data_IF_882346453843
#
_entry.id   IF_882346453843
#
_cell.length_a   1.000
_cell.length_b   1.000
_cell.length_c   1.000
_cell.angle_alpha   90.00
_cell.angle_beta   90.00
_cell.angle_gamma   90.00
#
_symmetry.space_group_name_H-M   'P 1'
#
loop_
_entity.id
_entity.type
_entity.pdbx_description
1 polymer ?
#
# COMPACT_ATOMS: atom_id res chain seq x y z
N UNK A 1 20.17 6.22 -3.56
CA UNK A 1 19.75 6.67 -4.67
C UNK A 1 18.55 7.57 -3.68
N UNK A 2 17.56 6.71 -3.15
CA UNK A 2 16.48 7.82 -2.58
C UNK A 2 17.03 7.74 -0.99
N UNK A 3 16.47 8.76 -0.56
CA UNK A 3 17.43 8.90 0.61
C UNK A 3 15.92 9.33 1.78
N UNK A 4 15.85 7.56 1.89
CA UNK A 4 14.34 7.22 3.22
C UNK A 4 14.66 6.34 3.60
N UNK A 5 14.51 6.48 5.11
CA UNK A 5 15.22 5.42 5.87
C UNK A 5 14.20 3.95 6.12
N UNK A 6 13.07 4.70 5.92
CA UNK A 6 11.56 3.34 5.89
C UNK A 6 10.83 3.60 4.81
N UNK A 7 10.27 2.70 4.07
CA UNK A 7 9.43 2.43 2.99
C UNK A 7 7.64 1.86 3.94
N UNK A 8 6.50 2.52 3.25
CA UNK A 8 5.42 1.64 3.71
C UNK A 8 5.32 1.16 2.54
N UNK A 9 4.15 0.27 2.36
CA UNK A 9 3.44 -0.18 0.65
C UNK A 9 2.33 -0.27 0.90
N UNK A 10 1.34 0.65 0.08
CA UNK A 10 0.17 0.47 0.21
C UNK A 10 -0.20 -0.43 -0.87
N UNK A 11 -0.78 -1.29 -0.84
CA UNK A 11 -0.65 -2.45 -1.19
C UNK A 11 -2.31 -3.16 -1.91
N UNK A 12 -2.72 -2.94 -3.03
CA UNK A 12 -4.06 -3.70 -3.36
C UNK A 12 -3.78 -4.45 -4.68
N UNK A 13 -4.08 -5.88 -4.67
CA UNK A 13 -4.14 -6.41 -5.91
C UNK A 13 -5.93 -7.15 -6.78
N UNK A 14 -5.41 -7.11 -7.81
CA UNK A 14 -6.80 -7.69 -8.67
C UNK A 14 -6.57 -9.42 -8.25
N UNK A 15 -7.84 -10.19 -8.27
CA UNK A 15 -7.57 -11.34 -7.85
C UNK A 15 -7.11 -12.62 -8.80
N UNK A 16 -6.68 -11.82 -9.88
CA UNK A 16 -6.00 -12.44 -10.90
C UNK A 16 -4.49 -12.33 -11.04
N UNK A 17 -3.98 -11.66 -10.37
CA UNK A 17 -2.92 -11.24 -9.95
C UNK A 17 -1.81 -12.23 -8.76
N UNK A 18 -0.67 -12.58 -9.11
CA UNK A 18 0.30 -12.97 -8.12
C UNK A 18 0.68 -12.33 -7.04
N UNK A 19 -0.17 -12.04 -6.15
CA UNK A 19 -0.39 -11.53 -4.72
C UNK A 19 1.25 -11.55 -3.95
N UNK A 20 1.38 -12.57 -3.78
CA UNK A 20 2.37 -13.54 -3.10
C UNK A 20 3.97 -13.05 -3.81
N UNK A 21 3.85 -13.08 -4.88
CA UNK A 21 5.11 -12.70 -5.87
C UNK A 21 5.64 -11.14 -5.48
N UNK A 22 4.53 -10.42 -5.51
CA UNK A 22 4.55 -8.88 -5.22
C UNK A 22 5.07 -8.69 -3.94
N UNK A 23 4.27 -9.56 -2.51
CA UNK A 23 4.82 -9.31 -1.63
C UNK A 23 6.44 -9.31 -1.29
N UNK A 24 6.60 -10.61 -1.35
CA UNK A 24 7.89 -11.20 -1.83
C UNK A 24 8.90 -10.79 -2.22
N UNK A 25 8.45 -10.14 -3.76
CA UNK A 25 9.41 -9.15 -3.97
C UNK A 25 9.60 -7.55 -3.17
N UNK A 26 8.43 -7.44 -2.82
CA UNK A 26 8.84 -6.24 -1.54
C UNK A 26 9.36 -5.98 -0.73
N UNK A 27 8.92 -7.20 0.31
CA UNK A 27 9.45 -7.54 1.48
C UNK A 27 10.51 -7.00 2.23
N UNK A 28 11.32 -7.02 1.39
CA UNK A 28 13.09 -6.93 1.91
C UNK A 28 12.96 -5.14 2.21
N UNK A 29 12.05 -4.12 1.04
CA UNK A 29 12.30 -2.77 0.93
C UNK A 29 11.25 -2.00 1.98
N UNK A 30 10.13 -2.96 2.67
CA UNK A 30 9.13 -2.05 3.08
C UNK A 30 9.35 -2.84 4.34
N UNK A 31 8.96 -1.51 5.93
CA UNK A 31 8.73 -2.14 6.91
C UNK A 31 7.65 -1.64 7.55
N UNK A 32 6.50 -1.31 7.07
CA UNK A 32 5.00 -0.98 6.96
C UNK A 32 4.19 -1.35 5.85
N UNK A 33 3.44 -2.18 5.86
CA UNK A 33 2.31 -2.57 4.93
C UNK A 33 0.83 -2.17 5.16
N UNK A 34 0.29 -1.61 4.41
CA UNK A 34 -1.82 -1.13 4.32
C UNK A 34 -2.12 -1.77 3.07
N UNK A 35 -2.64 -2.77 3.26
CA UNK A 35 -3.39 -3.47 1.97
C UNK A 35 -4.74 -2.91 2.55
N UNK A 36 -5.39 -2.98 1.19
CA UNK A 36 -6.29 -2.41 0.56
C UNK A 36 -7.19 -2.82 -0.64
N UNK A 37 -8.36 -2.16 -1.12
CA UNK A 37 -9.06 -3.12 -2.17
C UNK A 37 -9.59 -1.62 -2.95
N UNK A 38 -8.46 -1.66 -3.97
CA UNK A 38 -8.64 -1.25 -5.52
C UNK A 38 -10.42 -1.18 -5.61
N UNK A 39 -11.39 -0.40 -6.19
CA UNK A 39 -13.03 0.22 -6.68
C UNK A 39 -13.04 -1.05 -7.91
N UNK A 40 -13.35 -2.31 -7.62
CA UNK A 40 -13.31 -3.21 -8.44
C UNK A 40 -13.51 -4.53 -8.01
N UNK A 41 -14.45 -5.30 -9.01
CA UNK A 41 -15.35 -6.42 -8.09
C UNK A 41 -14.16 -7.43 -8.30
N UNK A 42 -13.11 -7.49 -8.78
CA UNK A 42 -12.17 -8.52 -8.77
C UNK A 42 -11.10 -7.85 -7.58
N UNK A 43 -11.22 -7.01 -7.06
CA UNK A 43 -10.43 -7.06 -5.98
C UNK A 43 -9.87 -7.64 -4.89
N UNK A 44 -8.68 -8.34 -4.43
CA UNK A 44 -8.76 -9.18 -3.38
C UNK A 44 -9.02 -8.47 -2.33
N UNK A 45 -9.74 -9.76 -1.43
CA UNK A 45 -9.52 -9.07 -0.15
C UNK A 45 -8.77 -8.52 0.52
N UNK A 46 -8.72 -7.22 1.35
CA UNK A 46 -7.43 -6.48 2.39
C UNK A 46 -7.02 -7.14 3.48
N UNK A 47 -8.23 -7.70 4.09
CA UNK A 47 -7.68 -8.85 5.28
C UNK A 47 -7.29 -10.16 5.24
N UNK A 48 -7.27 -10.39 3.44
CA UNK A 48 -6.63 -11.95 3.15
C UNK A 48 -5.77 -11.47 2.75
N UNK A 49 -5.24 -10.27 1.80
CA UNK A 49 -3.54 -9.65 1.47
C UNK A 49 -2.94 -9.36 3.34
N UNK A 50 -3.58 -8.93 4.58
CA UNK A 50 -2.79 -9.01 5.50
C UNK A 50 -2.57 -9.69 5.70
N UNK A 51 -2.97 -10.91 6.06
CA UNK A 51 -2.91 -12.76 6.72
C UNK A 51 -1.21 -12.75 5.43
N UNK A 52 -1.47 -12.91 4.14
CA UNK A 52 0.01 -12.67 3.52
C UNK A 52 0.89 -12.26 3.77
N UNK A 53 1.03 -11.24 3.74
CA UNK A 53 1.99 -9.71 4.82
C UNK A 53 2.16 -10.55 6.02
N UNK A 54 1.40 -11.25 6.55
CA UNK A 54 1.67 -11.20 8.41
C UNK A 54 2.46 -12.20 8.33
N UNK A 55 2.44 -13.29 7.57
CA UNK A 55 3.16 -14.78 7.08
C UNK A 55 4.41 -14.41 6.60
N UNK A 56 4.96 -13.19 6.53
CA UNK A 56 6.23 -12.62 5.80
C UNK A 56 7.05 -11.57 7.14
N UNK A 57 6.21 -12.10 8.26
CA UNK A 57 6.66 -11.11 9.59
C UNK A 57 6.58 -9.23 9.82
N UNK A 58 6.20 -9.05 8.69
CA UNK A 58 5.99 -7.67 8.58
C UNK A 58 4.41 -7.12 9.13
N UNK A 59 4.58 -5.51 9.91
CA UNK A 59 3.85 -5.12 10.57
C UNK A 59 3.06 -4.74 9.54
N UNK A 60 1.37 -5.05 9.27
CA UNK A 60 0.37 -4.75 8.39
C UNK A 60 -0.63 -4.51 9.16
N UNK A 61 -1.47 -3.30 8.56
CA UNK A 61 -2.82 -3.45 8.65
C UNK A 61 -4.12 -3.31 7.40
N UNK A 62 -4.98 -3.75 7.56
CA UNK A 62 -6.35 -3.34 6.57
C UNK A 62 -6.74 -2.61 6.62
N UNK A 63 -7.42 -2.00 5.41
CA UNK A 63 -8.14 -1.01 5.00
C UNK A 63 -8.90 -1.11 3.46
N UNK A 64 -10.26 -1.55 3.89
CA UNK A 64 -10.79 -1.82 2.39
C UNK A 64 -10.75 -0.70 1.62
N UNK A 65 -11.07 0.35 2.44
CA UNK A 65 -11.10 1.70 1.68
C UNK A 65 -9.64 2.21 0.68
N UNK A 66 -9.49 2.30 -0.48
CA UNK A 66 -8.41 2.75 -0.57
C UNK A 66 -8.04 4.03 -0.10
N UNK A 67 -8.48 5.40 -0.09
CA UNK A 67 -8.46 6.14 0.52
C UNK A 67 -8.07 6.41 2.09
N UNK A 68 -8.73 5.28 2.78
CA UNK A 68 -8.79 5.45 4.27
C UNK A 68 -6.83 5.00 4.49
N UNK A 69 -6.79 3.72 3.24
CA UNK A 69 -5.18 3.15 3.54
C UNK A 69 -4.44 4.23 3.31
N UNK A 70 -4.80 5.22 2.24
CA UNK A 70 -3.85 6.36 1.24
C UNK A 70 -3.70 7.29 2.59
N UNK A 71 -4.55 7.60 3.18
CA UNK A 71 -4.49 8.30 4.96
C UNK A 71 -4.31 8.20 6.04
N UNK A 72 -4.23 7.06 6.10
CA UNK A 72 -2.99 6.17 7.46
C UNK A 72 -1.68 6.32 6.77
N UNK A 73 -1.74 5.63 5.74
CA UNK A 73 -0.30 5.85 5.24
C UNK A 73 0.65 7.38 5.29
N UNK A 74 -0.41 8.19 4.59
CA UNK A 74 0.21 9.43 4.80
C UNK A 74 0.42 9.70 5.98
N UNK A 75 -0.37 9.83 7.05
CA UNK A 75 -0.30 9.85 8.50
C UNK A 75 1.26 9.34 9.27
N UNK A 76 1.56 7.89 8.79
CA UNK A 76 2.64 7.25 9.26
C UNK A 76 3.87 7.42 8.70
N UNK A 77 3.87 8.65 7.31
CA UNK A 77 5.34 8.91 6.60
C UNK A 77 5.31 10.41 7.32
N UNK A 78 4.19 11.18 7.85
CA UNK A 78 4.29 12.29 8.44
C UNK A 78 5.18 11.83 10.05
N UNK A 79 4.53 10.86 10.68
CA UNK A 79 5.25 10.74 12.10
C UNK A 79 6.67 10.66 12.39
N UNK A 80 7.66 10.70 11.23
CA UNK A 80 9.09 10.02 11.56
C UNK A 80 9.52 10.87 10.18
N UNK A 81 10.77 10.86 10.51
CA UNK A 81 11.74 11.20 9.18
C UNK A 81 11.75 10.63 8.65
N UNK A 82 12.42 11.06 7.08
CA UNK A 82 12.85 10.17 6.04
C UNK A 82 11.68 9.02 5.92
N UNK A 83 10.72 9.06 5.61
CA UNK A 83 10.00 7.80 5.50
C UNK A 83 9.20 8.41 4.16
N UNK A 84 8.86 7.60 3.56
CA UNK A 84 7.86 7.26 1.86
C UNK A 84 6.95 5.98 2.01
N UNK A 85 5.76 6.36 1.22
CA UNK A 85 4.95 5.87 0.97
C UNK A 85 5.27 4.71 -1.03
N UNK A 86 5.55 3.47 -0.99
CA UNK A 86 5.27 3.33 -2.27
C UNK A 86 3.60 2.40 -2.55
N UNK A 87 3.11 3.06 -4.22
CA UNK A 87 1.93 2.07 -4.35
C UNK A 87 1.98 1.22 -5.42
N UNK A 88 1.85 0.05 -4.33
CA UNK A 88 1.59 -1.02 -6.02
C UNK A 88 0.87 -2.22 -5.62
N UNK A 89 0.79 -3.33 -7.18
CA UNK A 89 -0.26 -4.12 -6.91
C UNK A 89 -1.63 -4.41 -7.81
N UNK A 90 -1.89 -2.97 -8.46
CA UNK A 90 -3.36 -2.42 -9.26
C UNK A 90 -2.62 -1.28 -10.20
N UNK A 91 -3.35 -1.15 -11.49
CA UNK A 91 -3.39 -0.01 -11.56
C UNK A 91 -4.32 0.93 -11.67
N UNK A 92 -5.99 0.17 -11.13
CA UNK A 92 -7.16 0.83 -10.60
C UNK A 92 -6.29 1.44 -9.18
N UNK A 93 -5.26 1.19 -8.40
CA UNK A 93 -5.56 1.20 -6.99
C UNK A 93 -4.62 2.66 -7.35
N UNK A 94 -3.47 2.61 -8.64
CA UNK A 94 -2.05 3.48 -8.66
C UNK A 94 -3.22 4.98 -9.07
N UNK A 95 -4.32 5.17 -9.88
CA UNK A 95 -5.34 5.84 -10.43
C UNK A 95 -6.25 6.44 -8.96
N UNK A 96 -6.67 5.83 -8.12
CA UNK A 96 -7.24 6.05 -7.09
C UNK A 96 -6.43 7.02 -5.76
N UNK A 97 -4.83 6.37 -5.95
CA UNK A 97 -3.69 6.80 -5.28
C UNK A 97 -3.54 8.71 -5.98
N UNK A 98 -3.30 8.89 -7.09
CA UNK A 98 -3.09 9.89 -7.73
C UNK A 98 -4.24 10.88 -7.91
N UNK A 99 -6.11 10.07 -7.98
CA UNK A 99 -6.74 11.51 -7.44
C UNK A 99 -6.86 11.90 -6.08
N UNK A 100 -6.55 10.42 -4.97
CA UNK A 100 -6.88 10.91 -3.86
C UNK A 100 -5.13 12.31 -3.60
N UNK A 101 -4.34 12.51 -4.04
CA UNK A 101 -2.80 12.95 -3.91
C UNK A 101 -3.50 14.28 -4.36
N UNK A 102 -4.27 14.46 -5.49
CA UNK A 102 -5.01 15.84 -6.26
C UNK A 102 -6.30 16.19 -5.48
N UNK A 103 -6.54 15.62 -4.62
CA UNK A 103 -8.27 16.28 -4.17
C UNK A 103 -7.85 16.49 -2.59
N UNK A 104 -6.13 16.21 -2.53
CA UNK A 104 -5.34 16.72 -0.74
C UNK A 104 -4.93 17.97 -1.27
N UNK A 105 -4.41 17.88 -2.30
CA UNK A 105 -3.23 19.48 -2.82
C UNK A 105 -1.83 18.29 -2.43
N UNK A 106 -1.75 17.24 -2.72
CA UNK A 106 -0.31 16.93 -2.94
C UNK A 106 0.53 17.07 -3.89
N UNK A 107 1.72 17.52 -3.98
CA UNK A 107 2.24 17.79 -4.83
C UNK A 107 3.55 16.66 -5.46
N UNK A 108 3.22 16.52 -6.61
CA UNK A 108 4.83 15.16 -6.83
C UNK A 108 6.12 16.13 -6.66
#
# INVERSE_FOLDING_TARGET
FFDFDEWALVLGVLGDKDAEGIIDALAPVVTRVFTTQPESPRASDAEALADLVELRGLVVSAHPASDDAMDTARRWAAEGDRRAVLIAGSVVLAGEAIAYAESEGWKA
#
